data_IF_218113149924
#
_entry.id   IF_218113149924
#
_cell.length_a   1.000
_cell.length_b   1.000
_cell.length_c   1.000
_cell.angle_alpha   90.00
_cell.angle_beta   90.00
_cell.angle_gamma   90.00
#
_symmetry.space_group_name_H-M   'P 1'
#
loop_
_entity.id
_entity.type
_entity.pdbx_description
1 polymer ?
#
# COMPACT_ATOMS: atom_id res chain seq x y z
N UNK A 1 -6.36 14.59 16.14
CA UNK A 1 -5.33 14.63 15.10
C UNK A 1 -4.90 13.31 14.63
N UNK A 2 -4.49 13.21 13.25
CA UNK A 2 -4.82 12.04 12.44
C UNK A 2 -2.57 12.33 12.41
N UNK A 3 -2.57 11.17 13.22
CA UNK A 3 -0.66 11.03 12.87
C UNK A 3 -0.59 9.65 11.77
N UNK A 4 0.18 9.96 10.38
CA UNK A 4 0.90 9.12 10.35
C UNK A 4 2.58 9.32 10.87
N UNK A 5 2.67 8.00 11.41
CA UNK A 5 3.48 7.43 12.27
C UNK A 5 4.45 6.25 11.30
N UNK A 6 5.50 6.85 10.79
CA UNK A 6 6.67 5.78 10.45
C UNK A 6 6.98 5.39 11.64
N UNK A 7 6.97 3.95 11.16
CA UNK A 7 7.98 2.89 12.13
C UNK A 7 9.17 2.98 10.69
N UNK A 8 10.10 3.22 10.84
CA UNK A 8 11.45 2.28 9.92
C UNK A 8 11.88 1.23 10.92
N UNK A 9 11.54 0.00 10.67
CA UNK A 9 12.29 -0.81 10.79
C UNK A 9 13.19 -1.00 9.77
N UNK A 10 14.32 -0.80 9.97
CA UNK A 10 15.56 -0.77 9.41
C UNK A 10 16.23 -2.45 8.46
N UNK A 11 15.17 -3.29 9.24
CA UNK A 11 16.06 -4.55 9.17
C UNK A 11 14.87 -5.15 7.45
N UNK A 12 16.12 -5.42 6.59
CA UNK A 12 15.94 -5.60 5.27
C UNK A 12 15.66 -4.96 4.15
N UNK A 13 15.65 -3.27 3.97
CA UNK A 13 15.15 -2.63 3.71
C UNK A 13 13.33 -2.53 3.77
N UNK A 14 12.11 -3.03 4.22
CA UNK A 14 11.30 -3.10 4.92
C UNK A 14 10.66 -1.59 5.52
N UNK A 15 10.24 -1.23 5.01
CA UNK A 15 9.19 0.32 5.70
C UNK A 15 7.65 -0.09 5.96
N UNK A 16 7.44 0.24 7.41
CA UNK A 16 6.40 -0.34 7.66
C UNK A 16 5.60 1.34 7.89
N UNK A 17 4.32 1.49 7.02
CA UNK A 17 3.47 2.99 7.25
C UNK A 17 2.53 2.49 8.16
N UNK A 18 2.10 3.30 9.04
CA UNK A 18 0.70 3.03 9.43
C UNK A 18 -0.37 4.44 9.80
N UNK A 19 -1.60 4.19 9.69
CA UNK A 19 -2.45 5.53 10.19
C UNK A 19 -3.29 5.39 11.09
N UNK A 20 -3.15 5.95 12.73
CA UNK A 20 -3.78 5.71 13.89
C UNK A 20 -4.15 6.78 13.93
N UNK A 21 -4.84 6.98 15.33
CA UNK A 21 -5.26 8.00 15.93
C UNK A 21 -4.42 8.02 17.64
N UNK A 22 -3.59 9.24 17.77
CA UNK A 22 -3.02 9.36 18.90
C UNK A 22 -3.60 9.35 20.37
N UNK A 23 -5.03 9.59 20.25
CA UNK A 23 -5.92 9.87 21.68
C UNK A 23 -6.14 8.27 21.90
N UNK A 24 -6.11 7.11 21.31
CA UNK A 24 -7.20 5.87 21.57
C UNK A 24 -6.28 4.63 20.95
N UNK A 25 -4.76 4.27 20.59
CA UNK A 25 -4.33 3.83 19.93
C UNK A 25 -5.42 2.97 18.94
N UNK A 26 -5.70 3.62 18.12
CA UNK A 26 -6.58 2.87 17.46
C UNK A 26 -6.06 2.81 15.57
N UNK A 27 -5.87 1.63 15.25
CA UNK A 27 -5.03 1.54 14.46
C UNK A 27 -6.33 1.79 13.26
N UNK A 28 -6.07 2.29 12.19
CA UNK A 28 -7.08 2.47 11.02
C UNK A 28 -6.56 2.21 9.71
N UNK A 29 -5.20 2.07 9.74
CA UNK A 29 -4.21 0.59 8.45
C UNK A 29 -3.25 1.03 8.71
N UNK A 30 -2.36 0.02 7.97
CA UNK A 30 -1.01 -0.06 7.60
C UNK A 30 -0.82 -0.60 6.12
N UNK A 31 0.60 -0.24 5.57
CA UNK A 31 1.06 -0.35 4.17
C UNK A 31 2.62 -1.22 5.24
N UNK A 32 3.11 -1.99 3.91
CA UNK A 32 4.41 -2.91 3.82
C UNK A 32 4.99 -2.64 2.73
N UNK A 33 6.23 -1.68 2.74
CA UNK A 33 6.87 -1.20 1.58
C UNK A 33 8.30 -1.84 1.47
N UNK A 34 8.89 -2.67 0.86
CA UNK A 34 9.95 -2.96 0.63
C UNK A 34 10.70 -2.07 -0.25
N UNK A 35 12.09 -2.29 -0.16
CA UNK A 35 12.91 -1.77 -1.13
C UNK A 35 13.77 -3.12 -0.99
N UNK A 36 14.38 -3.09 -2.30
CA UNK A 36 15.38 -4.14 -2.88
C UNK A 36 16.70 -3.89 -2.55
N UNK A 37 17.56 -4.24 -1.67
CA UNK A 37 18.88 -3.55 -2.04
C UNK A 37 19.81 -4.30 -2.88
N UNK A 38 19.55 -5.37 -3.60
CA UNK A 38 20.27 -5.61 -4.55
C UNK A 38 19.27 -6.72 -5.29
N UNK A 39 19.49 -6.83 -6.53
CA UNK A 39 18.92 -7.59 -7.40
C UNK A 39 18.82 -9.33 -7.56
N UNK A 40 20.02 -9.49 -6.38
CA UNK A 40 19.96 -11.23 -6.71
C UNK A 40 19.03 -11.28 -5.44
N UNK A 41 18.58 -11.01 -4.67
CA UNK A 41 17.39 -11.32 -3.68
C UNK A 41 15.72 -11.29 -4.47
N UNK A 42 15.88 -10.89 -5.64
CA UNK A 42 14.44 -10.64 -6.54
C UNK A 42 14.16 -12.12 -7.08
N UNK A 43 13.36 -12.64 -6.40
CA UNK A 43 13.07 -14.03 -7.63
C UNK A 43 12.61 -13.83 -9.26
N UNK A 44 11.92 -12.56 -9.34
CA UNK A 44 10.82 -12.25 -10.41
C UNK A 44 11.14 -10.88 -10.80
N UNK A 45 12.20 -11.08 -12.20
CA UNK A 45 12.98 -10.57 -13.21
C UNK A 45 12.41 -8.81 -13.19
N UNK A 46 10.66 -9.53 -13.27
CA UNK A 46 9.84 -8.34 -13.58
C UNK A 46 9.81 -7.12 -12.57
N UNK A 47 10.29 -7.18 -11.43
CA UNK A 47 9.85 -6.18 -9.89
C UNK A 47 11.39 -5.93 -9.83
N UNK A 48 12.53 -6.02 -10.69
CA UNK A 48 13.89 -5.80 -10.49
C UNK A 48 14.03 -4.29 -10.40
N UNK A 49 14.87 -3.48 -9.47
CA UNK A 49 14.26 -2.50 -9.06
C UNK A 49 13.46 -1.20 -8.75
N UNK A 50 12.28 -1.97 -8.55
CA UNK A 50 11.09 -1.57 -8.21
C UNK A 50 10.72 -2.07 -6.64
N UNK A 51 9.92 -0.85 -6.53
CA UNK A 51 9.25 -0.62 -4.65
C UNK A 51 8.51 -1.68 -5.21
N UNK A 52 8.28 -2.40 -3.66
CA UNK A 52 7.02 -3.22 -3.69
C UNK A 52 6.05 -3.10 -2.44
N UNK A 53 5.16 -2.68 -2.63
CA UNK A 53 4.33 -2.78 -1.86
C UNK A 53 3.44 -4.62 -1.36
N UNK A 54 3.71 -5.17 -0.16
CA UNK A 54 3.02 -6.50 0.52
C UNK A 54 2.46 -6.35 0.66
N UNK A 55 1.67 -5.49 1.40
CA UNK A 55 0.34 -5.22 1.78
C UNK A 55 -0.11 -4.08 2.17
N UNK A 56 -1.20 -3.82 1.96
CA UNK A 56 -2.09 -2.70 2.72
C UNK A 56 -3.49 -2.97 3.28
N UNK A 57 -3.39 -3.18 4.35
CA UNK A 57 -4.37 -3.27 4.98
C UNK A 57 -5.14 -2.16 5.83
N UNK A 58 -6.46 -1.84 5.25
CA UNK A 58 -7.72 -0.66 6.16
C UNK A 58 -8.34 -1.30 6.55
N UNK A 59 -8.20 -1.16 7.80
CA UNK A 59 -9.55 -1.30 8.77
C UNK A 59 -10.39 -0.45 9.36
N UNK A 60 -11.66 -1.12 9.10
CA UNK A 60 -13.04 -0.49 9.09
C UNK A 60 -13.67 -1.05 9.82
N UNK A 61 -14.68 -0.75 10.40
CA UNK A 61 -15.82 -1.06 11.36
C UNK A 61 -16.72 -1.62 9.90
N UNK A 62 -16.83 -2.99 9.71
CA UNK A 62 -18.06 -3.65 8.76
C UNK A 62 -19.06 -3.33 8.97
N UNK A 63 -19.46 -2.29 8.44
CA UNK A 63 -20.71 -2.00 8.63
C UNK A 63 -21.94 -3.26 7.67
N UNK A 64 -22.39 -3.63 8.60
CA UNK A 64 -23.60 -4.18 8.12
C UNK A 64 -24.28 -3.91 6.80
N UNK A 65 -24.75 -4.30 5.40
CA UNK A 65 -25.45 -2.98 4.28
C UNK A 65 -26.41 -2.84 4.39
N UNK A 66 -26.81 -3.04 6.18
CA UNK A 66 -28.36 -2.55 6.37
C UNK A 66 -28.50 -2.02 7.38
N UNK A 67 -27.44 -1.01 8.02
CA UNK A 67 -27.20 0.12 8.97
C UNK A 67 -27.27 1.70 8.01
N UNK A 68 -28.48 2.38 8.09
CA UNK A 68 -28.13 3.66 7.70
C UNK A 68 -27.83 5.08 7.67
N UNK A 69 -26.76 4.34 8.70
CA UNK A 69 -25.81 5.16 9.55
C UNK A 69 -24.67 5.92 8.71
N UNK A 70 -25.63 6.97 8.23
CA UNK A 70 -24.50 8.13 6.95
C UNK A 70 -23.19 8.69 7.98
N UNK A 71 -22.87 8.88 9.54
CA UNK A 71 -22.05 9.69 10.01
C UNK A 71 -21.00 9.39 10.33
N UNK A 72 -21.00 7.82 10.41
CA UNK A 72 -19.78 7.07 10.71
C UNK A 72 -19.21 6.34 9.27
N UNK A 73 -19.52 6.78 8.06
CA UNK A 73 -19.14 6.14 6.74
C UNK A 73 -18.13 7.05 6.41
N UNK A 74 -17.72 8.80 6.64
CA UNK A 74 -17.18 9.64 6.29
C UNK A 74 -15.30 9.53 6.95
N UNK A 75 -15.65 8.87 8.03
CA UNK A 75 -14.36 8.77 8.40
C UNK A 75 -13.73 7.95 8.19
N UNK A 76 -13.84 6.62 7.68
CA UNK A 76 -12.77 5.80 7.16
C UNK A 76 -11.90 5.57 5.11
N UNK A 77 -12.81 6.39 5.06
CA UNK A 77 -12.60 7.01 3.36
C UNK A 77 -11.56 7.29 3.34
N UNK A 78 -10.65 6.52 2.56
CA UNK A 78 -9.24 7.15 1.42
C UNK A 78 -8.38 6.91 2.65
N UNK A 79 -8.03 5.69 3.36
CA UNK A 79 -6.89 5.77 4.06
C UNK A 79 -5.81 5.26 3.32
N UNK A 80 -6.39 3.95 2.88
CA UNK A 80 -5.82 2.85 2.04
C UNK A 80 -5.12 3.71 0.56
N UNK A 81 -5.69 4.93 0.00
CA UNK A 81 -5.65 5.76 -0.60
C UNK A 81 -4.45 7.17 0.09
N UNK A 82 -4.18 7.46 0.94
CA UNK A 82 -3.21 8.02 1.95
C UNK A 82 -2.05 7.24 1.92
N UNK A 83 -2.21 5.97 2.80
CA UNK A 83 -1.16 5.43 2.62
C UNK A 83 -0.56 4.86 1.26
N UNK A 84 -1.06 4.85 -0.09
CA UNK A 84 -0.57 4.20 -0.84
C UNK A 84 0.41 5.50 -1.75
N UNK A 85 -1.00 6.76 -1.50
CA UNK A 85 0.48 8.04 -2.25
C UNK A 85 1.07 8.17 -1.37
N UNK A 86 1.53 7.74 -0.19
CA UNK A 86 2.67 7.90 0.84
C UNK A 86 3.73 7.09 0.60
N UNK A 87 3.67 5.69 -0.05
CA UNK A 87 4.48 4.63 -0.08
C UNK A 87 5.27 5.15 -1.89
N UNK A 88 4.23 5.58 -2.35
CA UNK A 88 4.68 6.11 -3.25
C UNK A 88 5.31 7.34 -3.61
N UNK A 89 5.26 8.48 -2.70
CA UNK A 89 6.34 9.77 -2.37
C UNK A 89 7.09 9.30 -2.04
N UNK A 90 7.32 8.23 -1.54
CA UNK A 90 8.71 8.02 -0.36
C UNK A 90 9.71 7.00 -1.39
N UNK A 91 9.19 6.31 -2.13
CA UNK A 91 9.62 5.24 -3.18
C UNK A 91 10.08 6.04 -4.31
N UNK A 92 9.62 7.51 -4.37
CA UNK A 92 10.02 8.20 -5.62
C UNK A 92 11.30 8.84 -5.12
N UNK A 93 10.98 9.46 -3.26
CA UNK A 93 12.18 10.01 -2.80
C UNK A 93 13.51 9.28 -2.39
N UNK A 94 13.26 8.06 -2.67
CA UNK A 94 14.17 6.52 -2.25
C UNK A 94 15.08 6.10 -4.04
N UNK A 95 14.31 7.43 -5.25
CA UNK A 95 15.00 7.16 -6.39
C UNK A 95 14.76 6.04 -6.91
N UNK A 96 13.47 4.98 -6.23
CA UNK A 96 12.86 4.25 -7.05
C UNK A 96 11.76 4.78 -8.30
N UNK A 97 12.35 4.19 -9.85
CA UNK A 97 11.15 4.50 -11.06
C UNK A 97 9.78 3.64 -11.16
N UNK A 98 9.58 2.69 -10.57
CA UNK A 98 8.31 2.05 -10.49
C UNK A 98 8.27 1.81 -9.07
N UNK A 99 6.96 1.04 -8.99
CA UNK A 99 6.54 0.68 -7.62
C UNK A 99 5.23 -0.78 -8.46
N UNK A 100 5.50 -1.61 -7.23
CA UNK A 100 4.36 -2.57 -7.82
C UNK A 100 4.01 -3.32 -6.26
N UNK A 101 2.80 -3.83 -6.55
CA UNK A 101 1.85 -4.16 -5.44
C UNK A 101 1.93 -5.90 -5.41
N UNK A 102 1.71 -6.76 -4.65
CA UNK A 102 1.29 -7.89 -4.57
C UNK A 102 -0.50 -8.22 -4.08
N UNK A 103 -1.01 -7.83 -4.97
CA UNK A 103 -2.76 -7.55 -4.83
C UNK A 103 -3.07 -9.32 -5.43
N UNK A 104 -4.36 -9.44 -4.20
CA UNK A 104 -5.59 -10.44 -4.45
C UNK A 104 -6.41 -9.92 -5.94
N UNK A 105 -6.70 -10.97 -6.43
CA UNK A 105 -7.73 -10.40 -7.78
C UNK A 105 -8.80 -9.59 -7.18
N UNK A 106 -9.69 -9.86 -5.99
CA UNK A 106 -10.71 -8.98 -5.84
C UNK A 106 -10.61 -7.46 -5.73
N UNK A 107 -9.38 -6.88 -5.43
CA UNK A 107 -8.74 -5.87 -5.28
C UNK A 107 -7.86 -5.12 -6.83
N UNK A 108 -7.81 -5.56 -7.22
CA UNK A 108 -7.07 -5.25 -8.40
C UNK A 108 -7.70 -4.26 -9.82
N UNK A 109 -9.36 -3.89 -9.96
CA UNK A 109 -10.00 -2.83 -9.87
C UNK A 109 -10.07 -1.63 -9.33
N UNK A 110 -9.41 -1.13 -7.70
CA UNK A 110 -8.86 -0.47 -6.48
C UNK A 110 -7.92 0.11 -7.29
N UNK A 111 -6.73 -0.47 -7.40
CA UNK A 111 -5.33 -0.11 -7.81
C UNK A 111 -5.21 0.33 -9.35
N UNK A 112 -6.29 -0.17 -9.91
CA UNK A 112 -6.26 0.25 -11.76
C UNK A 112 -7.19 1.40 -11.45
N UNK A 113 -8.65 1.39 -10.99
CA UNK A 113 -9.34 2.40 -11.75
C UNK A 113 -8.87 3.83 -10.74
N UNK A 114 -8.55 3.67 -9.52
CA UNK A 114 -8.35 4.65 -8.33
C UNK A 114 -7.46 5.15 -8.84
N UNK A 115 -5.58 4.63 -8.64
CA UNK A 115 -4.55 4.76 -8.43
C UNK A 115 -3.81 4.99 -9.71
N UNK A 116 -4.39 4.02 -10.71
CA UNK A 116 -3.47 4.15 -12.60
C UNK A 116 -2.68 3.19 -12.04
N UNK A 117 -2.69 1.86 -11.59
CA UNK A 117 -1.85 0.79 -11.40
C UNK A 117 -2.14 -0.41 -12.57
N UNK A 118 -1.01 -0.82 -13.29
CA UNK A 118 -1.81 -1.75 -14.28
C UNK A 118 -1.77 -2.75 -14.28
N UNK A 119 -1.70 -4.02 -14.95
CA UNK A 119 -1.53 -5.14 -14.36
C UNK A 119 -0.23 -5.75 -15.86
N UNK A 120 1.18 -6.13 -14.76
CA UNK A 120 2.15 -6.73 -15.51
C UNK A 120 2.03 -8.12 -15.61
N UNK A 121 1.60 -8.69 -16.67
CA UNK A 121 1.34 -10.26 -16.95
C UNK A 121 2.55 -10.94 -17.20
N UNK A 122 3.08 -11.19 -16.42
CA UNK A 122 4.20 -12.33 -17.00
C UNK A 122 4.38 -13.74 -16.82
N UNK A 123 5.31 -14.80 -17.19
CA UNK A 123 5.15 -15.93 -17.11
C UNK A 123 5.34 -16.07 -15.32
N UNK A 124 5.59 -15.54 -14.58
CA UNK A 124 5.66 -15.49 -13.08
C UNK A 124 4.75 -15.50 -12.42
N UNK A 125 3.80 -14.86 -12.72
CA UNK A 125 2.84 -13.95 -11.96
C UNK A 125 2.27 -12.60 -12.26
N UNK A 126 1.38 -11.90 -12.07
CA UNK A 126 0.61 -10.76 -12.06
C UNK A 126 0.99 -9.43 -11.14
N UNK A 127 1.46 -8.85 -11.50
CA UNK A 127 1.81 -7.73 -10.03
C UNK A 127 1.17 -6.74 -10.80
N UNK A 128 0.07 -5.66 -9.55
CA UNK A 128 0.13 -4.27 -10.29
C UNK A 128 1.11 -3.39 -10.07
N UNK A 129 1.45 -2.39 -10.98
CA UNK A 129 2.79 -1.61 -11.63
C UNK A 129 2.47 -0.27 -12.02
N UNK A 130 3.18 0.44 -11.14
CA UNK A 130 3.11 1.75 -11.82
C UNK A 130 4.12 2.64 -11.39
N UNK A 131 4.80 3.62 -13.08
CA UNK A 131 5.60 4.78 -12.98
C UNK A 131 5.62 5.53 -12.14
N UNK A 132 6.37 6.18 -11.13
CA UNK A 132 6.82 6.75 -10.28
C UNK A 132 6.98 8.12 -10.56
#
# INVERSE_FOLDING_TARGET
LYLICYYLLFIFGIRLLWYGCGKEDNLFGFIRLRFPKNNKDIVFPEIKRTALIRELHVYGIVVGTYQKDKKNKTQHRGFGSKLLKEAERISKYNKFKKIAIISGVGVRNYYQYKHNYRINNTQAGEFMMKRL
#
